data_IF_151143716312
#
_entry.id   IF_151143716312
#
_cell.length_a   1.000
_cell.length_b   1.000
_cell.length_c   1.000
_cell.angle_alpha   90.00
_cell.angle_beta   90.00
_cell.angle_gamma   90.00
#
_symmetry.space_group_name_H-M   'P 1'
#
loop_
_entity.id
_entity.type
_entity.pdbx_description
1 polymer ?
#
# COMPACT_ATOMS: atom_id res chain seq x y z
N UNK A 1 -8.76 6.32 12.85
CA UNK A 1 -7.69 6.71 11.08
C UNK A 1 -6.67 7.35 11.79
N UNK A 2 -5.47 7.30 11.03
CA UNK A 2 -3.93 7.75 10.97
C UNK A 2 -4.17 8.49 9.54
N UNK A 3 -3.53 9.74 9.40
CA UNK A 3 -2.93 10.49 8.22
C UNK A 3 -1.70 10.33 7.93
N UNK A 4 -1.16 9.75 6.87
CA UNK A 4 0.52 9.86 6.73
C UNK A 4 0.34 10.94 5.51
N UNK A 5 1.37 11.72 5.49
CA UNK A 5 1.67 13.04 4.33
C UNK A 5 3.00 12.29 3.81
N UNK A 6 3.66 13.17 2.58
CA UNK A 6 5.08 12.69 1.99
C UNK A 6 5.47 14.20 1.48
N UNK A 7 6.70 14.26 1.65
CA UNK A 7 6.96 15.81 1.68
C UNK A 7 8.13 15.79 1.12
N UNK A 8 8.65 16.66 0.71
CA UNK A 8 10.19 16.92 0.25
C UNK A 8 10.57 18.39 0.74
N UNK A 9 11.86 18.08 1.55
CA UNK A 9 12.58 19.07 2.09
C UNK A 9 13.73 19.91 1.72
N UNK A 10 14.16 20.83 1.74
CA UNK A 10 15.76 21.45 1.50
C UNK A 10 16.53 21.41 2.21
N UNK A 11 17.16 20.73 1.76
CA UNK A 11 18.75 20.41 2.06
C UNK A 11 19.44 21.56 1.41
N UNK A 12 19.18 23.13 1.99
CA UNK A 12 20.57 23.91 1.96
C UNK A 12 21.19 23.71 3.74
N UNK A 13 21.67 23.26 3.99
CA UNK A 13 23.01 23.34 5.26
C UNK A 13 23.84 22.69 5.56
N UNK A 14 25.16 21.97 4.77
CA UNK A 14 26.73 22.26 5.41
C UNK A 14 27.46 22.23 4.39
N UNK A 15 27.88 23.17 4.07
CA UNK A 15 29.78 23.00 4.03
C UNK A 15 30.20 21.87 5.45
N UNK A 16 31.45 21.30 4.93
CA UNK A 16 31.77 20.09 5.55
C UNK A 16 31.80 20.23 7.00
N UNK A 17 31.71 19.56 7.65
CA UNK A 17 32.93 18.61 8.91
C UNK A 17 32.45 16.93 8.79
N UNK A 18 33.46 16.47 8.53
CA UNK A 18 33.71 15.40 8.82
C UNK A 18 33.79 14.99 10.32
N UNK A 19 32.53 14.01 10.87
CA UNK A 19 32.68 13.31 11.75
C UNK A 19 33.49 12.10 11.94
N UNK A 20 33.67 11.49 12.99
CA UNK A 20 34.72 10.17 12.82
C UNK A 20 34.04 8.95 12.64
N UNK A 21 33.39 8.53 12.97
CA UNK A 21 32.60 7.01 13.29
C UNK A 21 31.70 6.58 11.84
N UNK A 22 31.76 6.99 10.85
CA UNK A 22 31.47 6.04 9.66
C UNK A 22 30.33 5.64 9.30
N UNK A 23 28.99 6.22 9.97
CA UNK A 23 27.82 5.87 10.32
C UNK A 23 26.78 6.88 9.33
N UNK A 24 26.45 6.22 8.12
CA UNK A 24 25.90 7.07 7.05
C UNK A 24 24.33 6.91 7.70
N UNK A 25 23.52 7.84 8.34
CA UNK A 25 22.28 7.65 8.78
C UNK A 25 21.36 7.32 7.34
N UNK A 26 20.79 6.03 6.95
CA UNK A 26 19.91 5.35 6.04
C UNK A 26 18.83 6.22 5.52
N UNK A 27 19.03 7.26 4.51
CA UNK A 27 18.46 7.84 4.25
C UNK A 27 17.34 7.19 3.21
N UNK A 28 16.44 7.01 3.77
CA UNK A 28 14.84 6.71 2.95
C UNK A 28 15.04 6.51 1.68
N UNK A 29 15.18 5.85 1.18
CA UNK A 29 15.16 5.68 -0.89
C UNK A 29 13.31 6.25 -0.64
N UNK A 30 13.37 7.30 -2.01
CA UNK A 30 12.80 7.88 -2.22
C UNK A 30 11.34 7.23 -2.71
N UNK A 31 11.31 5.60 -2.69
CA UNK A 31 10.46 4.91 -3.48
C UNK A 31 9.24 4.36 -2.18
N UNK A 32 8.52 4.95 -2.38
CA UNK A 32 7.25 5.11 -1.80
C UNK A 32 6.92 3.60 -0.81
N UNK A 33 6.75 3.65 0.71
CA UNK A 33 6.47 2.69 1.74
C UNK A 33 5.62 1.37 1.37
N UNK A 34 4.76 1.35 -0.10
CA UNK A 34 3.98 0.73 -0.25
C UNK A 34 4.31 -0.21 -1.71
N UNK A 35 5.13 -0.01 -2.22
CA UNK A 35 4.84 -0.98 -3.80
C UNK A 35 5.49 -2.43 -3.28
N UNK A 36 4.81 -3.00 -4.42
CA UNK A 36 5.23 -4.54 -4.97
C UNK A 36 6.97 -4.52 -4.42
N UNK A 37 7.24 -5.75 -3.85
CA UNK A 37 8.82 -6.07 -3.73
C UNK A 37 8.99 -7.28 -4.46
N UNK A 38 9.85 -7.40 -5.78
CA UNK A 38 9.65 -8.94 -6.70
C UNK A 38 10.57 -9.75 -5.93
N UNK A 39 10.70 -10.89 -6.34
CA UNK A 39 11.75 -11.77 -5.80
C UNK A 39 13.31 -11.03 -5.63
N UNK A 40 14.02 -10.75 -6.57
CA UNK A 40 14.79 -9.51 -6.47
C UNK A 40 14.57 -8.94 -4.66
N UNK A 41 14.05 -8.09 -4.70
CA UNK A 41 13.93 -7.02 -3.54
C UNK A 41 13.71 -7.96 -2.06
N UNK A 42 13.05 -9.31 -2.44
CA UNK A 42 12.92 -10.31 -0.95
C UNK A 42 14.49 -10.45 -0.58
N UNK A 43 15.59 -10.28 -1.88
CA UNK A 43 16.89 -10.67 -1.23
C UNK A 43 17.08 -9.20 -0.73
N UNK A 44 16.94 -7.97 -0.96
CA UNK A 44 17.28 -6.90 -0.62
C UNK A 44 16.97 -6.42 0.93
N UNK A 45 15.44 -7.10 1.39
CA UNK A 45 15.13 -7.08 2.87
C UNK A 45 15.86 -7.70 3.46
N UNK A 46 16.56 -8.78 3.11
CA UNK A 46 17.19 -9.91 3.56
C UNK A 46 18.49 -9.74 4.00
N UNK A 47 19.45 -9.07 2.53
CA UNK A 47 20.80 -8.72 2.10
C UNK A 47 21.46 -7.96 3.42
N UNK A 48 22.02 -8.81 3.89
CA UNK A 48 22.83 -8.34 4.82
C UNK A 48 22.48 -7.91 6.26
N UNK A 49 21.65 -8.37 6.72
CA UNK A 49 20.99 -8.77 7.90
C UNK A 49 21.30 -10.21 8.81
N UNK A 50 21.39 -10.16 10.34
CA UNK A 50 22.19 -11.01 11.07
C UNK A 50 20.62 -11.43 11.47
N UNK A 51 20.65 -12.64 11.11
CA UNK A 51 19.50 -13.61 11.56
C UNK A 51 20.24 -14.62 12.88
N UNK A 52 19.67 -14.63 13.56
CA UNK A 52 19.78 -16.08 14.41
C UNK A 52 19.22 -17.18 14.30
N UNK A 53 19.59 -18.22 14.78
CA UNK A 53 18.61 -19.32 13.72
C UNK A 53 19.27 -20.80 14.62
N UNK A 54 18.17 -20.82 15.62
CA UNK A 54 17.89 -22.07 16.53
C UNK A 54 17.07 -23.60 16.55
N UNK A 55 17.57 -24.21 16.31
CA UNK A 55 17.06 -25.92 16.63
C UNK A 55 18.51 -26.91 16.30
N UNK A 56 17.73 -27.28 17.75
CA UNK A 56 18.75 -28.63 18.02
C UNK A 56 19.10 -29.96 16.93
N UNK A 57 17.86 -30.13 16.36
CA UNK A 57 17.82 -30.99 14.56
C UNK A 57 19.14 -29.92 14.41
N UNK A 58 20.31 -30.80 13.57
CA UNK A 58 21.08 -30.55 12.92
C UNK A 58 21.29 -29.83 11.54
N UNK A 59 20.00 -31.30 10.90
CA UNK A 59 19.48 -30.64 9.55
C UNK A 59 18.71 -29.35 9.16
N UNK A 60 17.65 -29.37 10.11
CA UNK A 60 16.28 -28.12 10.41
C UNK A 60 17.46 -27.12 10.39
N UNK A 61 18.21 -26.78 10.86
CA UNK A 61 19.46 -25.72 11.40
C UNK A 61 20.21 -25.30 9.73
N UNK A 62 20.54 -26.75 9.48
CA UNK A 62 21.26 -26.27 8.33
C UNK A 62 20.03 -25.78 6.94
N UNK A 63 19.38 -26.86 7.07
CA UNK A 63 17.78 -25.82 5.83
C UNK A 63 17.81 -24.76 6.15
N UNK A 64 17.24 -24.45 7.45
CA UNK A 64 17.35 -22.68 7.82
C UNK A 64 18.37 -21.66 7.34
N UNK A 65 19.62 -22.77 7.86
CA UNK A 65 20.50 -21.25 7.56
C UNK A 65 21.19 -21.22 6.31
N UNK A 66 21.04 -22.26 5.67
CA UNK A 66 21.38 -22.56 4.47
C UNK A 66 20.44 -21.21 3.00
N UNK A 67 18.94 -21.81 3.51
CA UNK A 67 17.83 -21.01 2.95
C UNK A 67 18.02 -19.26 3.37
N UNK A 68 18.50 -19.04 4.06
CA UNK A 68 18.77 -17.59 4.56
C UNK A 68 19.87 -16.76 3.96
N UNK A 69 20.87 -17.83 3.84
CA UNK A 69 22.32 -17.53 3.11
C UNK A 69 21.95 -17.03 2.25
N UNK A 70 21.01 -17.88 1.21
CA UNK A 70 21.36 -17.85 -0.17
C UNK A 70 20.09 -16.99 -0.37
N UNK A 71 19.31 -15.96 0.49
CA UNK A 71 18.94 -14.70 0.02
C UNK A 71 19.68 -13.59 0.78
N UNK A 72 20.68 -13.76 1.51
CA UNK A 72 21.59 -12.70 1.98
C UNK A 72 22.05 -12.39 3.25
N UNK A 73 21.43 -13.10 3.88
CA UNK A 73 21.06 -13.18 5.70
C UNK A 73 22.95 -13.68 5.80
N UNK A 74 23.53 -12.93 6.87
CA UNK A 74 24.48 -13.07 7.76
C UNK A 74 23.89 -14.33 9.10
N UNK A 75 23.70 -15.60 8.98
CA UNK A 75 23.45 -16.51 9.78
C UNK A 75 23.95 -17.07 10.93
N UNK A 76 23.76 -16.98 12.39
CA UNK A 76 24.24 -17.35 13.34
C UNK A 76 23.30 -18.29 13.63
N UNK A 77 24.55 -19.78 13.85
CA UNK A 77 23.28 -20.76 14.07
C UNK A 77 23.30 -21.24 15.50
N UNK A 78 22.46 -21.93 15.91
CA UNK A 78 22.47 -22.09 17.40
C UNK A 78 22.70 -23.62 17.20
N UNK A 79 22.94 -24.72 18.56
CA UNK A 79 22.11 -25.91 18.55
C UNK A 79 21.67 -25.89 19.70
N UNK A 80 21.48 -25.38 20.89
CA UNK A 80 20.13 -25.07 21.56
C UNK A 80 19.71 -23.36 22.06
N UNK A 81 19.20 -23.42 22.96
CA UNK A 81 18.11 -22.00 23.56
C UNK A 81 18.94 -21.45 24.38
N UNK A 82 20.33 -21.80 25.17
CA UNK A 82 21.81 -21.12 25.81
C UNK A 82 22.61 -20.59 24.76
N UNK A 83 22.29 -21.27 23.69
CA UNK A 83 23.25 -20.13 22.72
C UNK A 83 22.37 -19.08 22.12
N UNK A 84 21.48 -19.78 21.74
CA UNK A 84 20.18 -18.44 21.20
C UNK A 84 20.20 -17.71 22.11
N UNK A 85 19.49 -17.55 23.33
CA UNK A 85 19.26 -16.53 24.38
C UNK A 85 20.93 -15.75 24.69
N UNK A 86 21.79 -16.41 24.49
CA UNK A 86 23.21 -15.35 24.69
C UNK A 86 23.17 -14.59 23.08
N UNK A 87 23.15 -15.30 22.38
CA UNK A 87 23.19 -14.91 20.87
C UNK A 87 22.31 -13.51 20.72
N UNK A 88 20.94 -13.85 21.25
CA UNK A 88 19.95 -12.49 21.43
C UNK A 88 20.14 -11.33 21.93
N UNK A 89 21.09 -11.36 23.00
CA UNK A 89 21.39 -10.69 23.76
C UNK A 89 23.09 -9.84 23.48
N UNK A 90 23.63 -10.24 22.27
CA UNK A 90 23.93 -8.97 21.81
C UNK A 90 23.49 -7.98 20.34
N UNK A 91 24.26 -6.93 20.23
CA UNK A 91 23.57 -6.08 19.76
C UNK A 91 24.06 -6.14 18.21
N UNK A 92 23.04 -5.67 17.54
CA UNK A 92 22.82 -5.80 15.38
C UNK A 92 22.24 -6.70 15.33
N UNK A 93 21.34 -7.67 15.66
CA UNK A 93 20.45 -8.71 15.46
C UNK A 93 19.38 -8.09 14.46
N UNK A 94 19.10 -8.73 13.52
CA UNK A 94 17.66 -8.24 12.40
C UNK A 94 16.18 -9.19 12.66
N UNK A 95 16.80 -10.52 12.74
CA UNK A 95 15.95 -11.51 12.57
C UNK A 95 16.18 -12.38 13.55
N UNK A 96 15.26 -13.20 14.34
CA UNK A 96 14.97 -14.29 14.81
C UNK A 96 14.70 -16.04 14.41
N UNK A 97 14.48 -16.84 14.01
CA UNK A 97 14.21 -18.09 13.83
C UNK A 97 14.79 -19.17 14.64
N UNK A 98 13.47 -19.54 15.54
CA UNK A 98 14.17 -20.42 16.71
C UNK A 98 12.74 -22.07 16.53
N UNK A 99 13.13 -22.39 16.87
CA UNK A 99 12.47 -23.81 17.49
C UNK A 99 12.18 -23.51 18.47
N UNK A 100 10.74 -24.34 18.91
CA UNK A 100 9.96 -23.79 20.34
C UNK A 100 10.82 -25.00 21.34
N UNK A 101 10.87 -26.20 20.93
CA UNK A 101 11.51 -27.68 21.79
C UNK A 101 12.89 -27.40 21.43
N UNK A 102 13.67 -26.83 22.06
CA UNK A 102 14.94 -27.45 22.11
C UNK A 102 15.76 -27.56 23.69
N UNK A 103 16.94 -28.01 23.71
CA UNK A 103 17.45 -27.82 25.22
C UNK A 103 17.69 -26.57 25.59
N UNK A 104 18.11 -26.39 27.02
CA UNK A 104 18.20 -24.95 27.42
C UNK A 104 17.37 -24.18 28.17
N UNK A 105 16.81 -23.65 26.79
CA UNK A 105 15.41 -22.89 26.58
C UNK A 105 14.70 -23.38 25.75
N UNK A 106 13.27 -22.60 26.02
CA UNK A 106 12.40 -22.79 25.52
C UNK A 106 12.27 -21.99 23.73
N UNK A 107 11.32 -21.67 23.00
CA UNK A 107 11.69 -20.99 22.53
C UNK A 107 10.34 -19.82 21.92
N UNK A 108 10.09 -20.34 23.04
CA UNK A 108 9.03 -18.85 24.03
C UNK A 108 9.83 -17.93 25.04
N UNK A 109 10.81 -18.54 25.54
CA UNK A 109 11.87 -17.83 26.13
C UNK A 109 12.49 -16.95 25.64
N UNK A 110 13.21 -17.54 24.48
CA UNK A 110 13.81 -16.56 23.57
C UNK A 110 13.03 -15.15 23.40
N UNK A 111 11.64 -15.57 22.57
CA UNK A 111 10.70 -14.48 22.05
C UNK A 111 10.52 -13.72 23.30
N UNK A 112 10.66 -14.44 24.31
CA UNK A 112 10.19 -12.97 25.99
C UNK A 112 11.33 -12.18 25.61
N UNK A 113 12.59 -12.95 25.48
CA UNK A 113 13.80 -11.90 25.89
C UNK A 113 14.41 -10.90 24.51
N UNK A 114 14.04 -11.80 23.64
CA UNK A 114 14.15 -10.75 22.43
C UNK A 114 13.21 -9.76 22.29
N UNK A 115 12.04 -10.07 23.02
CA UNK A 115 11.03 -8.72 22.83
C UNK A 115 11.47 -7.64 24.10
N UNK A 116 12.00 -7.79 25.33
CA UNK A 116 12.38 -7.16 25.85
C UNK A 116 13.33 -6.01 25.70
N UNK A 117 14.77 -6.84 24.63
CA UNK A 117 15.51 -5.89 24.56
C UNK A 117 15.27 -5.32 22.61
N UNK A 118 14.17 -6.13 22.40
CA UNK A 118 14.15 -4.97 20.65
C UNK A 118 13.00 -5.20 20.45
N UNK A 119 11.72 -4.65 21.19
CA UNK A 119 10.23 -4.63 20.95
C UNK A 119 9.43 -5.22 19.77
N UNK A 120 10.51 -4.45 18.68
CA UNK A 120 10.09 -4.87 17.16
C UNK A 120 10.72 -5.66 16.41
N UNK A 121 12.06 -5.89 17.10
CA UNK A 121 12.41 -7.63 16.61
C UNK A 121 11.70 -8.77 15.36
N UNK A 122 11.96 -8.83 14.23
CA UNK A 122 11.21 -10.18 13.46
C UNK A 122 11.37 -11.18 14.31
N UNK A 123 10.69 -12.19 14.87
CA UNK A 123 10.62 -13.48 15.28
C UNK A 123 9.59 -14.74 14.55
N UNK A 124 10.08 -15.43 14.14
CA UNK A 124 9.54 -16.86 14.11
C UNK A 124 9.67 -17.40 14.71
N UNK A 125 8.62 -18.40 15.20
CA UNK A 125 8.77 -19.73 15.72
C UNK A 125 8.72 -20.92 14.82
N UNK A 126 9.33 -22.04 14.92
CA UNK A 126 8.95 -22.84 14.34
C UNK A 126 8.81 -24.36 15.63
N UNK A 127 7.94 -24.71 14.51
CA UNK A 127 7.17 -25.50 16.14
C UNK A 127 6.66 -27.37 15.31
N UNK A 128 7.13 -28.42 15.82
CA UNK A 128 6.85 -29.71 15.03
C UNK A 128 4.98 -29.90 15.39
N UNK A 129 5.17 -31.39 14.80
CA UNK A 129 3.40 -31.79 14.88
C UNK A 129 3.26 -32.23 16.40
N UNK A 130 3.93 -31.93 17.23
CA UNK A 130 4.04 -32.46 18.83
C UNK A 130 2.88 -31.60 19.79
N UNK A 131 1.94 -31.86 20.51
CA UNK A 131 1.58 -31.52 22.19
C UNK A 131 2.72 -30.70 22.20
N UNK A 132 2.58 -29.08 22.17
CA UNK A 132 3.53 -28.28 23.17
C UNK A 132 2.43 -28.37 24.77
N UNK A 133 2.89 -28.64 25.81
CA UNK A 133 2.24 -28.64 27.06
C UNK A 133 2.10 -27.30 27.75
N UNK A 134 2.97 -26.75 27.36
CA UNK A 134 3.14 -25.15 27.58
C UNK A 134 1.97 -24.42 26.50
N UNK A 135 1.58 -24.55 26.10
CA UNK A 135 0.85 -23.80 24.77
C UNK A 135 1.74 -22.20 24.22
N UNK A 136 3.06 -22.62 24.24
CA UNK A 136 4.04 -21.79 23.80
C UNK A 136 3.80 -21.14 22.63
N UNK A 137 3.06 -20.92 21.64
CA UNK A 137 2.88 -20.49 20.37
C UNK A 137 1.79 -19.95 21.05
N UNK A 138 0.55 -20.37 21.81
CA UNK A 138 -0.76 -19.23 21.83
C UNK A 138 -0.25 -17.94 22.59
N UNK A 139 0.62 -18.80 24.16
CA UNK A 139 1.21 -17.20 24.54
C UNK A 139 1.61 -16.66 23.67
N UNK A 140 2.68 -16.85 23.04
CA UNK A 140 3.69 -15.95 22.36
C UNK A 140 2.50 -15.38 21.42
N UNK A 141 1.42 -16.00 20.64
CA UNK A 141 0.91 -15.09 19.88
C UNK A 141 -0.40 -13.97 20.78
N UNK A 142 -0.84 -14.17 21.91
CA UNK A 142 -1.39 -13.04 23.26
C UNK A 142 -0.51 -11.92 23.42
N UNK A 143 0.99 -12.47 23.17
CA UNK A 143 1.86 -11.00 23.27
C UNK A 143 2.38 -10.82 22.39
N UNK A 144 1.41 -11.40 21.37
CA UNK A 144 2.07 -10.20 19.74
C UNK A 144 3.06 -10.86 18.84
N UNK A 145 3.00 -12.05 18.96
CA UNK A 145 4.34 -13.29 17.79
C UNK A 145 3.24 -13.00 16.63
N UNK A 146 4.05 -12.58 15.49
CA UNK A 146 3.53 -12.60 13.91
C UNK A 146 3.68 -13.14 13.08
N UNK A 147 4.56 -14.39 13.48
CA UNK A 147 4.68 -15.87 12.42
C UNK A 147 4.98 -16.73 13.27
N UNK A 148 4.54 -17.78 12.84
CA UNK A 148 4.61 -19.19 13.52
C UNK A 148 5.20 -20.46 11.75
N UNK A 149 5.78 -20.69 12.34
CA UNK A 149 6.25 -22.15 10.94
C UNK A 149 6.20 -23.43 11.88
N UNK A 150 5.59 -24.26 11.08
CA UNK A 150 4.66 -25.92 11.00
C UNK A 150 5.86 -26.42 10.40
N UNK A 151 6.30 -27.27 11.19
CA UNK A 151 7.38 -29.00 10.79
C UNK A 151 6.42 -29.80 10.11
N UNK A 152 6.31 -30.18 8.75
CA UNK A 152 7.82 -30.31 7.77
C UNK A 152 7.25 -29.00 7.04
N UNK A 153 8.31 -27.89 6.54
CA UNK A 153 8.16 -26.74 5.71
C UNK A 153 9.07 -26.89 4.66
N UNK A 154 9.03 -25.91 3.76
CA UNK A 154 9.99 -26.21 2.37
C UNK A 154 10.52 -24.87 2.50
N UNK A 155 11.33 -24.41 1.95
CA UNK A 155 12.61 -23.65 1.98
C UNK A 155 11.62 -22.49 1.67
N UNK A 156 10.54 -22.41 0.81
CA UNK A 156 9.66 -21.23 0.34
C UNK A 156 8.82 -20.65 1.21
N UNK A 157 8.34 -21.62 2.45
CA UNK A 157 7.32 -21.71 3.43
C UNK A 157 8.08 -20.75 4.32
N UNK A 158 9.67 -20.77 4.47
CA UNK A 158 9.86 -20.54 5.61
C UNK A 158 10.75 -18.54 5.35
N UNK A 159 10.81 -18.84 4.01
CA UNK A 159 10.76 -17.16 3.20
C UNK A 159 9.60 -16.35 3.61
N UNK A 160 8.34 -17.06 3.27
CA UNK A 160 7.33 -15.84 3.35
C UNK A 160 6.96 -15.99 5.08
N UNK A 161 7.00 -16.81 5.31
CA UNK A 161 7.21 -16.32 7.40
C UNK A 161 7.45 -15.47 7.81
N UNK A 162 8.82 -15.47 7.02
CA UNK A 162 10.37 -14.28 7.85
C UNK A 162 9.25 -13.34 6.84
N UNK A 163 9.01 -13.20 5.87
CA UNK A 163 8.62 -11.87 5.31
C UNK A 163 7.87 -11.04 6.09
N UNK A 164 6.98 -11.80 6.34
CA UNK A 164 5.60 -11.60 7.01
C UNK A 164 6.01 -11.05 9.03
N UNK A 165 6.70 -11.52 9.46
CA UNK A 165 7.42 -11.19 10.61
C UNK A 165 7.91 -9.47 10.57
N UNK A 166 8.69 -9.75 9.23
CA UNK A 166 9.54 -8.13 9.02
C UNK A 166 8.33 -7.45 8.16
N UNK A 167 7.76 -7.55 8.16
CA UNK A 167 6.27 -6.31 7.44
C UNK A 167 5.97 -6.26 8.49
N UNK A 168 5.24 -6.87 9.84
CA UNK A 168 5.09 -6.41 10.66
C UNK A 168 5.74 -5.31 11.59
N UNK A 169 6.95 -6.17 12.11
CA UNK A 169 7.95 -5.46 12.80
C UNK A 169 7.76 -3.46 11.94
N UNK A 170 8.22 -3.55 10.35
CA UNK A 170 8.51 -2.15 9.95
C UNK A 170 7.37 -1.73 10.22
N UNK A 171 5.96 -2.40 9.53
CA UNK A 171 4.95 -1.52 10.38
C UNK A 171 4.57 -1.14 11.80
N UNK A 172 5.25 -1.94 12.32
CA UNK A 172 5.43 -1.19 14.18
C UNK A 172 6.32 -0.14 14.44
N UNK A 173 7.56 -0.40 13.68
CA UNK A 173 8.49 0.71 13.48
C UNK A 173 8.42 2.18 12.67
N UNK A 174 7.25 2.32 11.91
CA UNK A 174 6.37 3.15 11.10
C UNK A 174 5.27 3.73 12.15
N UNK A 175 4.72 3.12 12.86
CA UNK A 175 3.89 3.40 13.81
C UNK A 175 3.89 4.20 14.91
N UNK A 176 5.96 4.28 15.37
CA UNK A 176 6.80 5.03 16.16
C UNK A 176 7.76 6.02 15.09
N UNK A 177 7.00 6.24 14.16
CA UNK A 177 7.75 7.54 13.48
C UNK A 177 7.57 8.85 14.21
N UNK A 178 8.94 8.74 14.85
CA UNK A 178 9.23 10.15 15.49
C UNK A 178 8.29 11.34 14.51
N UNK A 179 8.19 12.86 15.39
CA UNK A 179 7.75 13.88 14.58
C UNK A 179 9.00 14.28 14.46
N UNK A 180 9.47 14.81 12.89
CA UNK A 180 10.42 15.41 11.99
C UNK A 180 10.56 16.60 13.63
N UNK A 181 11.84 16.27 13.99
CA UNK A 181 12.27 17.81 14.85
C UNK A 181 11.96 19.04 14.20
N UNK A 182 11.63 19.92 15.15
CA UNK A 182 10.88 21.61 14.17
C UNK A 182 10.58 21.63 13.05
N UNK A 183 9.55 21.99 13.01
CA UNK A 183 8.73 22.35 11.41
C UNK A 183 9.87 22.50 10.34
N UNK A 184 10.42 21.67 9.32
CA UNK A 184 10.85 22.28 8.27
C UNK A 184 10.00 22.98 7.20
N UNK A 185 10.66 23.86 6.27
CA UNK A 185 9.60 23.90 5.24
C UNK A 185 9.61 23.01 4.33
N UNK A 186 8.18 22.95 4.20
CA UNK A 186 7.88 21.78 3.14
C UNK A 186 8.32 22.43 1.47
N UNK A 187 9.02 21.98 0.60
CA UNK A 187 8.96 22.48 -0.87
C UNK A 187 8.15 21.95 -1.36
N UNK A 188 8.01 20.72 -1.72
CA UNK A 188 6.48 20.03 -2.46
C UNK A 188 6.00 18.75 -1.54
N UNK A 189 4.88 18.82 -1.87
CA UNK A 189 3.74 17.19 -1.36
C UNK A 189 3.94 16.34 -2.38
N UNK A 190 4.46 15.26 -1.87
CA UNK A 190 4.80 13.80 -3.44
C UNK A 190 3.59 13.46 -3.26
N UNK A 191 3.12 12.47 -4.46
CA UNK A 191 2.18 11.33 -4.71
C UNK A 191 2.78 10.20 -3.22
N UNK A 192 1.04 9.98 -2.65
CA UNK A 192 1.51 9.25 -1.01
C UNK A 192 2.00 7.86 -1.36
N UNK A 193 2.15 7.02 -2.89
CA UNK A 193 1.97 6.05 -3.09
C UNK A 193 2.94 6.03 -4.42
N UNK A 194 3.59 5.10 -4.93
CA UNK A 194 4.17 4.79 -6.08
C UNK A 194 3.40 3.21 -6.27
N UNK A 195 2.09 3.24 -7.18
CA UNK A 195 1.13 1.79 -6.87
C UNK A 195 2.09 0.91 -7.96
N UNK A 196 2.09 -0.23 -7.91
CA UNK A 196 1.83 -1.48 -8.76
C UNK A 196 1.15 -1.34 -10.07
N UNK A 197 -0.24 -1.11 -9.96
CA UNK A 197 -0.84 -1.37 -10.92
C UNK A 197 -2.39 0.41 -10.71
N UNK A 198 -2.72 0.60 -11.55
CA UNK A 198 -3.86 1.70 -10.87
C UNK A 198 -4.96 0.99 -11.91
N UNK A 199 -6.14 -0.04 -10.98
CA UNK A 199 -7.55 -0.33 -11.54
C UNK A 199 -7.78 0.39 -11.32
N UNK A 200 -9.26 0.66 -12.63
CA UNK A 200 -10.32 1.76 -11.94
C UNK A 200 -11.40 1.24 -12.34
N UNK A 201 -12.94 1.47 -11.94
CA UNK A 201 -13.78 1.11 -12.28
C UNK A 201 -14.56 2.10 -12.44
N UNK A 202 -15.33 1.80 -13.88
CA UNK A 202 -15.94 3.17 -14.55
C UNK A 202 -17.24 2.65 -14.37
N UNK A 203 -18.19 3.58 -14.51
CA UNK A 203 -19.80 3.70 -13.85
C UNK A 203 -20.03 3.14 -12.88
N UNK A 204 -19.10 3.52 -11.87
CA UNK A 204 -20.07 2.63 -10.17
C UNK A 204 -21.20 3.54 -9.65
N UNK A 205 -21.57 4.27 -10.01
CA UNK A 205 -22.76 5.01 -9.48
C UNK A 205 -23.45 5.57 -10.25
N UNK A 206 -25.21 5.34 -9.51
CA UNK A 206 -26.30 5.38 -10.26
C UNK A 206 -25.79 6.80 -11.14
N UNK A 207 -26.41 6.55 -12.50
CA UNK A 207 -26.13 7.86 -13.49
C UNK A 207 -28.11 8.44 -13.41
N UNK A 208 -28.39 9.39 -12.91
CA UNK A 208 -29.47 10.18 -12.94
C UNK A 208 -30.37 9.92 -14.44
N UNK A 209 -31.24 9.27 -14.18
CA UNK A 209 -31.39 8.74 -15.97
C UNK A 209 -32.15 9.93 -16.92
N UNK A 210 -31.31 9.95 -17.99
CA UNK A 210 -31.64 11.41 -18.46
C UNK A 210 -32.79 11.07 -19.50
N UNK A 211 -33.64 12.36 -19.46
CA UNK A 211 -34.84 11.73 -19.63
C UNK A 211 -34.92 10.96 -21.34
N UNK A 212 -35.44 10.43 -21.36
CA UNK A 212 -35.72 9.11 -22.70
C UNK A 212 -34.57 7.89 -22.78
N UNK A 213 -33.32 7.40 -21.34
CA UNK A 213 -33.05 6.60 -21.35
C UNK A 213 -34.16 5.31 -20.37
N UNK A 214 -34.17 3.77 -21.17
CA UNK A 214 -34.64 2.95 -20.71
C UNK A 214 -33.87 2.41 -19.94
N UNK A 215 -34.47 1.69 -18.22
CA UNK A 215 -33.75 0.97 -17.68
C UNK A 215 -32.58 -0.14 -18.07
N UNK A 216 -32.54 -0.37 -19.21
CA UNK A 216 -31.57 -1.63 -20.12
C UNK A 216 -30.14 -0.89 -20.10
N UNK A 217 -30.34 0.47 -20.21
CA UNK A 217 -28.69 1.08 -20.26
C UNK A 217 -28.51 1.35 -18.61
N UNK A 218 -28.65 0.85 -17.96
CA UNK A 218 -27.61 0.46 -16.73
C UNK A 218 -26.86 -0.59 -16.47
N UNK A 219 -25.73 -0.43 -17.48
CA UNK A 219 -24.43 -1.05 -17.19
C UNK A 219 -24.83 -0.81 -15.29
N UNK A 220 -24.36 -1.80 -14.57
CA UNK A 220 -24.30 -2.40 -13.22
C UNK A 220 -24.80 -3.29 -12.29
N UNK A 221 -24.83 -4.49 -12.75
CA UNK A 221 -25.35 -5.25 -11.72
C UNK A 221 -23.82 -5.50 -11.01
N UNK A 222 -23.76 -6.35 -9.96
CA UNK A 222 -22.66 -6.67 -9.37
C UNK A 222 -21.67 -7.28 -10.55
N UNK A 223 -22.13 -8.15 -11.37
CA UNK A 223 -21.12 -8.94 -12.27
C UNK A 223 -20.63 -8.15 -13.50
N UNK A 224 -20.69 -6.88 -13.45
CA UNK A 224 -20.85 -6.13 -14.79
C UNK A 224 -20.02 -4.56 -14.59
N UNK A 225 -18.81 -5.11 -13.48
CA UNK A 225 -17.93 -3.84 -13.13
C UNK A 225 -17.45 -3.54 -14.70
N UNK A 226 -16.95 -2.24 -15.10
CA UNK A 226 -16.65 -1.51 -15.99
C UNK A 226 -15.19 -1.72 -15.47
N UNK A 227 -14.17 -2.93 -15.74
CA UNK A 227 -12.82 -2.19 -15.68
C UNK A 227 -11.72 -1.76 -16.58
N UNK A 228 -11.05 -1.37 -16.23
CA UNK A 228 -9.93 -0.53 -17.10
C UNK A 228 -8.59 -0.23 -16.21
N UNK A 229 -7.42 -0.02 -16.87
CA UNK A 229 -6.66 0.71 -15.97
C UNK A 229 -5.70 1.90 -16.73
N UNK A 230 -5.42 2.80 -15.65
CA UNK A 230 -4.43 3.62 -15.97
C UNK A 230 -2.59 3.34 -15.88
N UNK A 231 -1.96 3.80 -16.47
CA UNK A 231 -0.56 3.65 -16.79
C UNK A 231 -0.09 4.07 -15.65
N UNK A 232 1.02 3.35 -14.86
CA UNK A 232 2.19 3.88 -13.60
C UNK A 232 2.27 5.45 -13.69
N UNK A 233 2.93 5.68 -15.00
CA UNK A 233 2.81 7.40 -15.76
C UNK A 233 2.32 8.30 -15.75
N UNK A 234 1.03 8.00 -15.41
CA UNK A 234 -0.36 9.19 -15.40
C UNK A 234 -0.17 9.69 -14.14
N UNK A 235 0.66 9.61 -13.00
CA UNK A 235 0.58 9.76 -11.66
C UNK A 235 1.09 11.16 -11.48
N UNK A 236 -0.05 11.90 -10.58
CA UNK A 236 0.69 13.28 -10.29
C UNK A 236 0.47 13.31 -8.64
N UNK A 237 1.54 14.31 -8.39
CA UNK A 237 1.16 14.43 -6.62
C UNK A 237 0.01 15.42 -6.73
N UNK A 238 -0.59 15.84 -5.08
CA UNK A 238 -0.66 16.81 -4.82
C UNK A 238 0.10 18.08 -5.18
N UNK A 239 -0.79 19.41 -5.50
CA UNK A 239 -0.06 20.47 -6.30
C UNK A 239 0.78 20.44 -7.67
N UNK A 240 0.99 19.03 -7.99
CA UNK A 240 1.43 18.92 -9.71
C UNK A 240 0.38 19.10 -10.80
N UNK A 241 0.61 19.85 -11.77
CA UNK A 241 -0.04 20.20 -12.35
C UNK A 241 -0.71 19.26 -13.42
N UNK A 242 -1.69 19.07 -13.85
CA UNK A 242 -2.37 18.43 -14.79
C UNK A 242 -2.29 19.14 -16.29
N UNK A 243 -1.69 18.25 -17.19
CA UNK A 243 -1.15 19.11 -18.42
C UNK A 243 -2.27 18.37 -19.44
N UNK A 244 -2.43 19.25 -19.86
CA UNK A 244 -3.89 19.19 -20.95
C UNK A 244 -2.63 18.86 -22.27
N UNK A 245 -3.15 17.64 -22.84
CA UNK A 245 -2.33 17.18 -24.47
C UNK A 245 -2.84 18.13 -25.33
N UNK A 246 -1.33 17.88 -25.87
CA UNK A 246 -1.25 19.30 -27.02
C UNK A 246 -1.19 18.19 -28.38
N UNK A 247 -2.37 18.24 -29.36
CA UNK A 247 -2.48 17.08 -30.89
C UNK A 247 -3.04 17.84 -31.42
N UNK A 248 -2.01 18.66 -32.44
CA UNK A 248 -2.62 18.53 -33.65
C UNK A 248 -3.50 20.02 -33.60
N UNK A 249 -4.16 20.70 -32.70
CA UNK A 249 -5.46 21.15 -32.74
C UNK A 249 -6.46 21.18 -31.92
N UNK A 250 -7.01 19.75 -31.95
CA UNK A 250 -8.02 18.56 -31.15
C UNK A 250 -8.16 19.37 -29.79
N UNK A 251 -9.07 19.94 -29.72
CA UNK A 251 -10.05 19.69 -28.40
C UNK A 251 -10.14 18.60 -27.73
N UNK A 252 -9.06 18.24 -26.45
CA UNK A 252 -9.37 17.23 -25.54
C UNK A 252 -10.38 17.44 -24.79
N UNK A 253 -10.97 17.86 -24.34
CA UNK A 253 -12.88 17.58 -23.32
C UNK A 253 -12.19 16.97 -22.50
N UNK A 254 -11.25 17.85 -21.38
CA UNK A 254 -10.37 16.75 -20.47
C UNK A 254 -11.69 17.43 -19.28
N UNK A 255 -11.84 16.62 -18.73
CA UNK A 255 -12.74 15.84 -17.53
C UNK A 255 -12.15 15.87 -16.30
N UNK A 256 -12.76 16.29 -15.58
CA UNK A 256 -12.21 15.87 -13.83
C UNK A 256 -12.78 15.18 -13.13
N UNK A 257 -12.55 13.80 -12.67
CA UNK A 257 -13.24 13.00 -12.21
C UNK A 257 -13.08 12.31 -10.88
N UNK A 258 -13.23 13.30 -9.87
CA UNK A 258 -12.66 12.64 -8.32
C UNK A 258 -13.45 11.63 -7.42
N UNK A 259 -12.53 10.78 -7.00
CA UNK A 259 -12.60 9.13 -6.72
C UNK A 259 -12.17 9.31 -5.65
N UNK A 260 -12.86 8.16 -4.56
CA UNK A 260 -12.33 7.41 -3.58
C UNK A 260 -11.02 6.77 -4.06
N UNK A 261 -9.81 6.34 -3.48
CA UNK A 261 -8.86 5.26 -3.84
C UNK A 261 -8.06 4.80 -2.86
N UNK A 262 -8.22 3.09 -3.32
CA UNK A 262 -8.18 1.78 -2.67
C UNK A 262 -6.58 1.75 -2.29
N UNK A 263 -5.87 1.47 -1.30
CA UNK A 263 -4.77 0.48 -1.32
C UNK A 263 -4.77 -0.83 -1.05
N UNK A 264 -4.38 -1.53 -1.73
CA UNK A 264 -4.44 -2.90 -1.26
C UNK A 264 -2.71 -3.28 -0.58
N UNK A 265 -2.84 -3.84 0.97
CA UNK A 265 -1.23 -3.55 1.41
C UNK A 265 -0.93 -4.97 1.49
N UNK A 266 -1.84 -6.46 1.14
CA UNK A 266 -1.30 -7.46 1.11
C UNK A 266 -1.83 -8.06 -0.32
N UNK A 267 -0.87 -9.25 -0.72
CA UNK A 267 -1.08 -9.34 -2.01
C UNK A 267 -2.10 -10.69 -1.65
N UNK A 268 -3.53 -10.43 -2.71
CA UNK A 268 -4.80 -11.26 -3.03
C UNK A 268 -5.17 -11.52 -4.11
N UNK A 269 -6.05 -12.77 -3.53
CA UNK A 269 -6.55 -13.49 -4.77
C UNK A 269 -7.82 -14.32 -4.63
N UNK A 270 -9.03 -14.41 -4.92
CA UNK A 270 -10.49 -14.92 -4.51
C UNK A 270 -10.75 -14.88 -3.20
N UNK A 271 -10.04 -13.03 -2.52
CA UNK A 271 -10.53 -12.90 -1.30
C UNK A 271 -12.32 -12.84 -1.12
N UNK A 272 -13.02 -13.36 0.12
CA UNK A 272 -14.33 -12.96 0.20
C UNK A 272 -14.54 -11.16 0.53
N UNK A 273 -15.61 -10.48 -0.12
CA UNK A 273 -16.20 -9.66 0.42
C UNK A 273 -15.57 -9.17 1.93
N UNK A 274 -16.04 -10.18 2.72
CA UNK A 274 -15.77 -9.91 4.19
C UNK A 274 -15.38 -9.83 4.65
N UNK A 275 -13.76 -10.28 4.63
CA UNK A 275 -11.95 -10.31 4.53
C UNK A 275 -11.61 -9.13 3.82
N UNK A 276 -12.10 -8.57 2.98
CA UNK A 276 -11.21 -7.16 2.62
C UNK A 276 -10.90 -6.19 3.20
N UNK A 277 -11.67 -5.95 4.31
CA UNK A 277 -11.20 -5.04 5.34
C UNK A 277 -9.85 -5.37 5.78
N UNK A 278 -9.58 -6.48 5.83
CA UNK A 278 -7.89 -6.72 6.40
C UNK A 278 -6.89 -6.82 5.38
N UNK A 279 -7.29 -6.35 4.17
CA UNK A 279 -5.65 -6.74 2.97
C UNK A 279 -6.02 -5.00 2.12
N UNK A 280 -7.41 -3.85 2.91
CA UNK A 280 -6.75 -2.58 2.99
C UNK A 280 -5.62 -1.63 3.49
N UNK A 281 -4.67 -1.56 2.60
CA UNK A 281 -3.98 -0.67 3.79
C UNK A 281 -4.24 1.00 4.14
N UNK A 282 -5.05 1.48 3.42
CA UNK A 282 -5.22 2.64 3.05
C UNK A 282 -5.98 2.89 2.22
N UNK A 283 -6.62 4.47 2.31
CA UNK A 283 -7.54 5.28 1.41
C UNK A 283 -6.82 6.44 1.34
N UNK A 284 -6.54 6.69 -0.03
CA UNK A 284 -6.33 8.37 -0.27
C UNK A 284 -7.74 9.02 -1.70
N UNK A 285 -7.42 10.32 -1.99
CA UNK A 285 -8.06 10.80 -3.13
C UNK A 285 -7.71 10.39 -4.31
N UNK A 286 -8.18 10.55 -5.01
CA UNK A 286 -7.57 10.70 -6.70
C UNK A 286 -8.35 11.06 -7.69
N UNK A 287 -7.79 11.76 -8.47
CA UNK A 287 -8.43 12.49 -9.57
C UNK A 287 -8.45 11.55 -10.70
N UNK A 288 -9.32 10.82 -11.83
CA UNK A 288 -9.61 9.84 -12.89
C UNK A 288 -9.63 10.75 -13.93
N UNK A 289 -8.83 12.26 -14.31
CA UNK A 289 -8.60 12.88 -15.22
C UNK A 289 -9.01 12.13 -16.60
N UNK A 290 -9.08 12.94 -17.44
CA UNK A 290 -10.05 11.82 -18.54
C UNK A 290 -10.18 13.19 -19.95
N UNK A 291 -9.64 12.53 -21.12
CA UNK A 291 -9.59 13.70 -22.33
C UNK A 291 -10.53 12.72 -23.01
N UNK A 292 -11.73 13.66 -22.84
CA UNK A 292 -13.22 12.58 -23.66
C UNK A 292 -13.27 12.26 -25.25
N UNK A 293 -12.24 13.33 -25.65
CA UNK A 293 -12.41 13.67 -26.79
C UNK A 293 -11.58 11.62 -27.27
N UNK A 294 -10.98 11.35 -26.70
CA UNK A 294 -10.22 9.81 -27.17
C UNK A 294 -10.80 8.97 -26.67
N UNK A 295 -11.36 9.34 -25.41
CA UNK A 295 -12.24 7.98 -25.07
C UNK A 295 -13.86 8.07 -24.88
N UNK A 296 -14.39 8.64 -26.30
CA UNK A 296 -15.47 8.84 -27.03
C UNK A 296 -14.96 8.21 -28.76
N UNK A 297 -13.66 8.12 -29.12
CA UNK A 297 -13.41 7.92 -30.11
C UNK A 297 -14.18 6.56 -30.90
N UNK A 298 -13.81 6.30 -31.94
CA UNK A 298 -14.43 4.81 -32.74
C UNK A 298 -12.91 3.78 -31.94
N UNK A 299 -13.11 2.69 -31.80
CA UNK A 299 -11.93 1.52 -32.54
C UNK A 299 -12.11 1.16 -30.15
N UNK A 300 -10.57 0.50 -30.05
CA UNK A 300 -10.44 0.23 -28.68
C UNK A 300 -8.83 0.15 -28.57
N UNK A 301 -8.52 0.93 -27.52
CA UNK A 301 -8.70 0.83 -26.07
C UNK A 301 -8.92 2.05 -25.95
N UNK A 302 -10.20 2.88 -25.70
CA UNK A 302 -10.64 4.44 -25.85
C UNK A 302 -10.49 4.39 -24.22
N UNK A 303 -10.85 3.44 -23.30
CA UNK A 303 -10.77 4.25 -21.83
C UNK A 303 -8.82 4.65 -21.43
N UNK A 304 -8.11 3.46 -21.92
CA UNK A 304 -6.88 3.53 -21.55
C UNK A 304 -6.13 4.92 -22.41
N UNK A 305 -6.48 4.84 -23.72
CA UNK A 305 -5.71 6.23 -24.50
C UNK A 305 -6.79 7.70 -23.70
N UNK A 306 -7.66 8.14 -23.46
CA UNK A 306 -8.14 8.82 -22.68
C UNK A 306 -8.12 9.26 -21.21
N UNK A 307 -7.55 7.97 -20.57
CA UNK A 307 -7.17 8.54 -19.23
C UNK A 307 -5.56 8.01 -19.27
N UNK A 308 -5.12 7.63 -19.94
CA UNK A 308 -3.65 7.50 -19.65
C UNK A 308 -2.34 8.09 -19.96
N UNK A 309 -3.06 9.71 -20.36
CA UNK A 309 -1.74 10.27 -20.49
C UNK A 309 -0.79 11.01 -18.91
N UNK A 310 0.19 10.82 -19.09
CA UNK A 310 0.90 11.68 -18.20
C UNK A 310 0.18 12.62 -17.45
N UNK A 311 0.34 12.81 -16.00
CA UNK A 311 -0.42 13.54 -15.35
C UNK A 311 -1.78 13.37 -14.92
N UNK A 312 -2.56 12.32 -16.02
CA UNK A 312 -4.18 11.89 -15.49
C UNK A 312 -3.98 11.39 -14.06
N UNK A 313 -3.51 10.87 -13.22
CA UNK A 313 -3.61 10.35 -12.25
C UNK A 313 -2.98 11.04 -10.75
N UNK A 314 -4.00 11.90 -10.37
CA UNK A 314 -3.44 13.30 -9.52
C UNK A 314 -4.10 11.92 -8.34
N UNK A 315 -3.31 11.70 -6.90
CA UNK A 315 -3.02 10.78 -5.93
C UNK A 315 -2.97 11.65 -5.07
N UNK A 316 -3.50 11.73 -3.82
CA UNK A 316 -3.41 12.34 -2.43
C UNK A 316 -4.33 12.59 -1.56
N UNK A 317 -4.26 13.95 -0.68
CA UNK A 317 -3.00 13.98 -0.36
C UNK A 317 -2.44 13.72 0.71
N UNK A 318 -2.58 12.43 0.81
CA UNK A 318 -2.34 11.51 2.22
C UNK A 318 -2.64 10.47 2.10
N UNK A 319 -2.29 9.60 2.70
CA UNK A 319 -2.64 7.67 2.96
C UNK A 319 -3.34 7.77 4.22
N UNK A 320 -4.87 7.11 4.35
CA UNK A 320 -5.16 7.66 5.72
C UNK A 320 -5.33 5.62 6.17
N UNK A 321 -4.59 5.60 7.13
CA UNK A 321 -5.20 4.07 7.42
C UNK A 321 -5.86 4.11 8.82
N UNK A 322 -6.49 2.65 9.26
CA UNK A 322 -7.05 2.61 9.81
C UNK A 322 -7.68 1.26 10.20
N UNK A 323 -8.56 1.31 11.37
CA UNK A 323 -9.06 -0.39 11.19
C UNK A 323 -9.83 -0.82 10.19
N UNK A 324 -10.21 -2.14 9.57
CA UNK A 324 -10.92 -2.59 8.33
C UNK A 324 -12.07 -1.73 8.61
N UNK A 325 -12.84 -1.73 9.72
CA UNK A 325 -14.19 -1.10 9.57
C UNK A 325 -13.93 0.18 9.15
N UNK A 326 -13.39 1.55 9.52
CA UNK A 326 -12.67 3.02 9.67
C UNK A 326 -12.52 2.49 8.02
N UNK A 327 -12.06 1.92 7.19
CA UNK A 327 -11.24 1.90 6.22
C UNK A 327 -12.40 1.54 5.04
N UNK A 328 -13.73 0.68 5.32
CA UNK A 328 -14.44 0.67 4.62
C UNK A 328 -16.23 1.48 5.09
N UNK A 329 -16.22 2.12 6.29
CA UNK A 329 -16.96 3.24 5.94
C UNK A 329 -17.20 4.48 4.91
N UNK A 330 -18.91 4.33 4.85
CA UNK A 330 -18.98 5.57 3.84
C UNK A 330 -18.54 7.25 3.61
N UNK A 331 -17.92 7.57 2.73
CA UNK A 331 -17.39 8.72 2.64
C UNK A 331 -17.76 9.60 1.94
N UNK A 332 -18.46 11.34 2.15
CA UNK A 332 -18.92 11.93 0.94
C UNK A 332 -17.34 12.28 0.31
N UNK A 333 -17.68 12.94 -1.33
CA UNK A 333 -17.05 13.03 -1.96
C UNK A 333 -17.09 14.13 -3.34
N UNK A 334 -16.63 15.10 -3.26
CA UNK A 334 -16.64 15.95 -4.14
C UNK A 334 -15.89 16.37 -4.70
N UNK A 335 -15.92 17.07 -6.37
CA UNK A 335 -14.49 17.31 -7.44
C UNK A 335 -15.34 18.86 -7.72
N UNK A 336 -14.11 19.53 -7.19
CA UNK A 336 -14.78 20.88 -7.56
C UNK A 336 -13.75 21.68 -8.41
N UNK A 337 -14.25 22.72 -9.22
CA UNK A 337 -13.19 23.23 -10.34
C UNK A 337 -13.12 24.89 -10.26
N UNK A 338 -12.40 25.32 -9.76
CA UNK A 338 -12.47 26.62 -9.14
C UNK A 338 -13.89 27.28 -8.39
N UNK A 339 -13.92 26.66 -7.57
CA UNK A 339 -14.47 26.79 -6.49
C UNK A 339 -16.26 26.14 -6.84
N UNK A 340 -16.62 25.72 -7.83
CA UNK A 340 -18.17 24.95 -8.52
C UNK A 340 -17.85 23.61 -8.24
N UNK A 341 -18.55 23.43 -7.70
CA UNK A 341 -18.39 21.41 -6.88
C UNK A 341 -19.12 21.15 -8.39
N UNK A 342 -18.43 20.52 -9.15
CA UNK A 342 -19.03 19.76 -10.33
C UNK A 342 -19.66 18.59 -10.38
N UNK A 343 -19.27 17.73 -8.91
CA UNK A 343 -19.38 16.20 -8.88
C UNK A 343 -20.12 16.23 -7.33
N UNK A 344 -20.60 15.34 -7.32
CA UNK A 344 -21.06 15.19 -5.46
C UNK A 344 -21.71 14.13 -5.29
N UNK A 345 -21.21 13.00 -4.37
CA UNK A 345 -21.88 11.66 -3.92
C UNK A 345 -21.13 11.27 -2.56
N UNK A 346 -21.68 9.83 -1.79
CA UNK A 346 -21.26 9.67 -0.91
C UNK A 346 -20.86 7.91 -1.51
N UNK A 347 -19.73 7.32 -0.63
CA UNK A 347 -19.67 6.19 -1.09
C UNK A 347 -20.31 4.95 -0.96
N UNK A 348 -21.58 5.29 0.07
CA UNK A 348 -22.72 4.84 0.48
C UNK A 348 -23.76 4.22 -0.85
N UNK A 349 -23.64 5.40 -1.99
CA UNK A 349 -24.64 5.89 -3.41
C UNK A 349 -23.30 4.27 -4.79
N UNK A 350 -22.56 4.10 -3.95
CA UNK A 350 -22.27 3.11 -5.13
C UNK A 350 -22.83 1.79 -5.46
N UNK A 351 -22.97 1.16 -6.70
CA UNK A 351 -23.47 0.17 -7.33
C UNK A 351 -22.81 -1.21 -6.58
N UNK A 352 -21.67 -1.05 -6.22
CA UNK A 352 -19.93 -1.91 -6.01
C UNK A 352 -19.51 -1.44 -5.16
N UNK A 353 -20.22 -2.09 -4.10
CA UNK A 353 -19.36 -1.58 -2.42
C UNK A 353 -17.71 -1.62 -2.95
N UNK A 354 -16.81 -1.20 -2.13
CA UNK A 354 -15.30 -1.31 -1.91
C UNK A 354 -14.90 -2.60 -1.82
N UNK A 355 -15.74 -3.17 -0.38
CA UNK A 355 -15.64 -4.96 -0.56
C UNK A 355 -15.78 -5.58 -1.61
N UNK A 356 -16.84 -5.01 -2.18
CA UNK A 356 -17.08 -6.49 -3.90
C UNK A 356 -16.23 -5.81 -4.55
N UNK A 357 -15.80 -4.46 -5.16
CA UNK A 357 -14.76 -4.54 -6.14
C UNK A 357 -13.51 -5.23 -5.99
N UNK A 358 -13.22 -5.12 -4.80
CA UNK A 358 -11.81 -5.93 -4.24
C UNK A 358 -12.00 -7.33 -4.15
N UNK A 359 -13.22 -7.80 -3.44
CA UNK A 359 -13.54 -9.09 -3.96
C UNK A 359 -13.54 -9.62 -5.50
N UNK A 360 -14.19 -9.02 -6.58
CA UNK A 360 -14.52 -9.57 -7.70
C UNK A 360 -13.46 -9.32 -8.74
N UNK A 361 -12.53 -8.11 -8.12
CA UNK A 361 -11.10 -8.08 -8.83
C UNK A 361 -10.20 -9.17 -8.77
N UNK A 362 -10.26 -9.70 -7.09
CA UNK A 362 -9.57 -11.06 -6.83
C UNK A 362 -9.70 -12.11 -7.48
N UNK A 363 -10.94 -12.03 -8.10
CA UNK A 363 -11.40 -13.32 -8.52
C UNK A 363 -11.07 -13.20 -9.97
N UNK A 364 -10.43 -12.73 -10.73
CA UNK A 364 -10.11 -12.86 -12.04
C UNK A 364 -8.63 -12.48 -12.31
N UNK A 365 -8.03 -11.89 -11.37
CA UNK A 365 -6.63 -11.11 -11.14
C UNK A 365 -5.83 -10.73 -9.75
N UNK A 366 -4.78 -11.84 -10.05
CA UNK A 366 -4.05 -11.20 -8.01
C UNK A 366 -3.77 -9.89 -8.30
N UNK A 367 -4.69 -9.25 -6.83
CA UNK A 367 -4.55 -7.97 -6.48
C UNK A 367 -2.75 -7.91 -5.72
N UNK A 368 -1.46 -7.40 -6.08
CA UNK A 368 -0.38 -7.13 -5.57
C UNK A 368 -0.61 -5.98 -4.52
N UNK A 369 0.31 -5.77 -3.61
CA UNK A 369 0.60 -4.85 -2.84
C UNK A 369 0.50 -4.14 -3.25
N UNK A 370 0.38 -2.71 -2.88
CA UNK A 370 0.44 -2.04 -3.43
C UNK A 370 -0.60 -1.35 -5.24
N UNK A 371 -1.48 -2.44 -5.04
CA UNK A 371 -2.29 -1.64 -5.79
C UNK A 371 -3.03 -0.28 -5.66
N UNK A 372 -3.55 0.26 -6.59
CA UNK A 372 -4.34 1.29 -6.19
C UNK A 372 -5.24 1.25 -7.79
N UNK A 373 -6.94 1.29 -6.58
CA UNK A 373 -7.88 0.98 -6.91
C UNK A 373 -9.00 1.92 -6.76
N UNK A 374 -9.26 2.98 -8.12
CA UNK A 374 -9.84 3.76 -8.21
C UNK A 374 -11.73 3.31 -7.92
N UNK A 375 -12.71 3.94 -7.58
CA UNK A 375 -13.49 3.12 -7.24
C UNK A 375 -14.80 4.06 -7.95
N UNK A 376 -14.62 4.82 -8.78
CA UNK A 376 -15.44 5.66 -9.66
C UNK A 376 -15.96 6.86 -9.29
N UNK A 377 -16.41 7.91 -9.87
CA UNK A 377 -16.35 9.03 -9.45
C UNK A 377 -18.07 9.12 -9.74
N UNK A 378 -18.46 10.17 -8.48
CA UNK A 378 -19.86 10.64 -8.31
C UNK A 378 -20.47 11.32 -9.70
N UNK A 379 -21.71 11.15 -9.64
CA UNK A 379 -22.38 11.86 -10.28
C UNK A 379 -22.28 13.54 -10.60
N UNK A 380 -22.27 13.88 -11.58
CA UNK A 380 -22.82 15.68 -12.17
C UNK A 380 -23.37 15.75 -10.94
N UNK A 381 -23.09 17.23 -10.68
CA UNK A 381 -24.20 18.17 -10.00
C UNK A 381 -24.86 19.02 -11.14
N UNK A 382 -26.45 18.78 -11.23
CA UNK A 382 -26.63 19.50 -12.15
C UNK A 382 -26.80 20.92 -11.73
N UNK A 383 -26.61 21.72 -12.86
CA UNK A 383 -26.49 23.38 -13.09
C UNK A 383 -25.01 23.82 -14.18
N UNK A 384 -25.22 24.77 -13.87
CA UNK A 384 -23.96 25.54 -14.91
C UNK A 384 -22.42 24.97 -14.30
N UNK A 385 -21.59 24.31 -15.30
CA UNK A 385 -20.15 24.13 -14.80
C UNK A 385 -19.04 24.22 -16.19
N UNK A 386 -18.43 24.31 -15.86
CA UNK A 386 -17.08 24.24 -16.69
C UNK A 386 -17.27 22.77 -17.89
N UNK A 387 -17.50 22.99 -18.84
CA UNK A 387 -17.53 21.85 -20.40
C UNK A 387 -16.41 20.93 -20.18
N UNK A 388 -15.37 21.60 -19.94
CA UNK A 388 -14.08 21.23 -20.44
C UNK A 388 -12.86 21.74 -18.76
N UNK A 389 -11.80 21.09 -18.45
CA UNK A 389 -10.87 21.98 -17.96
C UNK A 389 -10.29 23.00 -19.27
N UNK A 390 -9.49 24.48 -18.51
CA UNK A 390 -8.81 24.83 -19.67
C UNK A 390 -7.66 25.29 -18.69
N UNK A 391 -6.40 25.59 -18.91
CA UNK A 391 -5.26 26.46 -18.61
C UNK A 391 -5.96 27.93 -17.60
N UNK A 392 -5.00 27.15 -16.47
CA UNK A 392 -5.36 27.90 -15.10
C UNK A 392 -6.43 27.80 -14.43
N UNK A 393 -7.17 26.71 -14.51
CA UNK A 393 -8.29 26.06 -13.87
C UNK A 393 -7.64 25.60 -12.64
N UNK A 394 -8.06 25.86 -11.25
CA UNK A 394 -7.50 24.48 -10.25
C UNK A 394 -8.60 23.68 -9.87
N UNK A 395 -7.96 22.37 -9.94
CA UNK A 395 -9.33 21.54 -9.70
C UNK A 395 -8.82 20.70 -8.41
N UNK A 396 -10.16 20.68 -7.45
CA UNK A 396 -9.81 19.69 -5.94
C UNK A 396 -10.90 18.93 -5.77
N UNK A 397 -10.19 17.81 -5.51
CA UNK A 397 -10.61 16.14 -4.99
C UNK A 397 -10.82 16.44 -3.32
N UNK A 398 -12.08 16.71 -3.17
CA UNK A 398 -12.62 16.63 -1.47
C UNK A 398 -12.98 14.83 -1.02
N UNK A 399 -12.37 14.43 -0.26
CA UNK A 399 -12.84 13.12 -0.24
C UNK A 399 -12.62 13.37 1.82
N UNK A 400 -13.96 12.74 2.54
CA UNK A 400 -14.15 12.93 3.75
C UNK A 400 -13.24 12.14 4.56
N UNK A 401 -13.01 12.77 5.89
CA UNK A 401 -11.38 12.24 6.48
C UNK A 401 -10.36 11.86 5.60
N UNK A 402 -10.07 12.40 4.53
CA UNK A 402 -8.64 11.81 3.68
C UNK A 402 -8.38 13.84 3.33
N UNK A 403 -9.11 14.12 2.80
CA UNK A 403 -8.26 15.74 2.95
C UNK A 403 -8.84 16.06 1.39
N UNK A 404 -7.94 17.24 1.21
CA UNK A 404 -8.45 18.04 -0.25
C UNK A 404 -7.05 17.57 -0.86
N UNK A 405 -7.63 17.14 -2.10
CA UNK A 405 -6.38 17.27 -2.99
C UNK A 405 -6.48 18.12 -4.68
N UNK A 406 -5.71 19.01 -4.37
CA UNK A 406 -5.63 20.08 -5.47
C UNK A 406 -4.40 20.18 -5.96
N UNK A 407 -4.64 20.32 -7.20
CA UNK A 407 -3.83 20.44 -8.82
C UNK A 407 -4.54 21.12 -9.80
N UNK A 408 -3.43 21.90 -10.41
CA UNK A 408 -3.78 22.85 -11.08
C UNK A 408 -3.74 22.40 -13.12
N UNK A 409 -4.25 23.52 -13.90
CA UNK A 409 -4.42 23.00 -15.09
C UNK A 409 -3.28 23.48 -15.99
N UNK A 410 -2.13 22.98 -16.59
CA UNK A 410 -1.54 23.55 -17.95
C UNK A 410 -1.36 23.19 -18.98
N UNK A 411 -1.22 24.52 -19.79
CA UNK A 411 -1.46 23.82 -21.11
C UNK A 411 -0.68 23.19 -21.76
N UNK A 412 -0.50 22.71 -23.24
CA UNK A 412 -0.18 21.58 -23.22
C UNK A 412 1.65 21.75 -23.56
#
# INVERSE_FOLDING_TARGET
MRIVRFVDHDDETHHGEEHPDGTATPLLDPQGVLGPRTAAHRRDLLRGKRAVVADDDRNMRELMATTLSKVGCRCTTCVDGTEAMAAVRTDGIDLVVSDIVMPGHTGYEIFTAARERHADLPIVLVTGFGYDPSHSVVRASEEGLTAVLYKPFTPRQLVEEIDRAIRVATARLADTLMPIGAPRAIKRRLPPVVPTDIVCIGRNYPIAARPGTTPSDAVGGPDQLEVFIKPTTAIAGPEDPIRLPGFGGLDPLVDAEGELAVLIGAQTHEIAASDVGDVIVGLTAANDVTARHWQTATGSPKWMRGKGFDTFCPLGPAIVTGSPEELTTPREIRTIVNGHVIRRGSTADMICSVPDIVSQLSQHMTLEAGTVILTGAPPLVAGDRPAALTPGDEVVVDVEGVGRLVNHVLGP
#
